data_IF_190857507754
#
_entry.id   IF_190857507754
#
_cell.length_a   1.000
_cell.length_b   1.000
_cell.length_c   1.000
_cell.angle_alpha   90.00
_cell.angle_beta   90.00
_cell.angle_gamma   90.00
#
_symmetry.space_group_name_H-M   'P 1'
#
loop_
_entity.id
_entity.type
_entity.pdbx_description
1 polymer ?
#
# COMPACT_ATOMS: atom_id res chain seq x y z
N UNK A 1 21.16 2.40 -14.00
CA UNK A 1 20.18 2.78 -14.44
C UNK A 1 19.50 4.26 -14.65
N UNK A 2 19.33 5.33 -15.19
CA UNK A 2 18.60 6.13 -15.03
C UNK A 2 17.11 5.86 -15.36
N UNK A 3 16.37 5.95 -14.50
CA UNK A 3 14.75 6.43 -14.85
C UNK A 3 14.50 7.38 -15.66
N UNK A 4 13.81 7.03 -16.73
CA UNK A 4 13.37 8.02 -17.48
C UNK A 4 12.13 8.04 -17.50
N UNK A 5 11.78 8.81 -18.55
CA UNK A 5 10.35 9.14 -19.28
C UNK A 5 9.80 8.06 -19.93
N UNK A 6 10.71 7.29 -20.55
CA UNK A 6 10.46 6.50 -21.55
C UNK A 6 10.21 4.84 -20.34
N UNK A 7 11.08 5.13 -19.53
CA UNK A 7 10.95 3.29 -18.66
C UNK A 7 9.51 4.02 -17.41
N UNK A 8 9.20 5.24 -16.95
CA UNK A 8 7.82 5.47 -16.71
C UNK A 8 6.79 5.12 -17.61
N UNK A 9 6.97 5.64 -18.68
CA UNK A 9 5.67 5.65 -19.48
C UNK A 9 5.51 3.86 -20.00
N UNK A 10 6.32 3.11 -20.12
CA UNK A 10 6.75 1.48 -20.32
C UNK A 10 5.82 0.93 -19.23
N UNK A 11 6.23 1.53 -17.78
CA UNK A 11 5.84 0.97 -16.42
C UNK A 11 4.46 0.86 -16.38
N UNK A 12 4.12 2.27 -16.56
CA UNK A 12 2.21 2.86 -16.60
C UNK A 12 1.69 2.11 -17.96
N UNK A 13 2.10 2.16 -18.94
CA UNK A 13 1.34 1.35 -19.81
C UNK A 13 0.72 -0.47 -19.55
N UNK A 14 2.33 -1.17 -19.04
CA UNK A 14 1.86 -2.13 -18.88
C UNK A 14 1.28 -2.60 -17.58
N UNK A 15 1.52 -1.90 -16.64
CA UNK A 15 0.55 -1.89 -15.39
C UNK A 15 -0.71 -1.76 -15.79
N UNK A 16 -1.11 -0.64 -17.12
CA UNK A 16 -2.98 -0.32 -17.07
C UNK A 16 -2.94 -1.61 -18.23
N UNK A 17 -2.39 -2.83 -18.98
CA UNK A 17 -2.83 -3.92 -19.47
C UNK A 17 -3.19 -4.63 -18.62
N UNK A 18 -2.30 -5.13 -17.58
CA UNK A 18 -2.00 -5.91 -16.53
C UNK A 18 -3.94 -5.70 -15.57
N UNK A 19 -3.81 -3.85 -15.45
CA UNK A 19 -5.20 -3.80 -14.94
C UNK A 19 -6.24 -4.19 -15.40
N UNK A 20 -6.55 -4.06 -17.43
CA UNK A 20 -7.34 -4.10 -18.26
C UNK A 20 -7.87 -5.94 -18.03
N UNK A 21 -6.63 -6.33 -18.43
CA UNK A 21 -6.78 -7.80 -18.00
C UNK A 21 -7.65 -8.75 -16.81
N UNK A 22 -6.90 -8.20 -15.85
CA UNK A 22 -7.86 -8.26 -14.30
C UNK A 22 -9.25 -7.97 -14.49
N UNK A 23 -9.54 -7.18 -15.18
CA UNK A 23 -10.79 -6.57 -14.99
C UNK A 23 -11.98 -7.20 -15.95
N UNK A 24 -10.90 -7.30 -16.91
CA UNK A 24 -11.65 -8.58 -18.30
C UNK A 24 -11.85 -10.16 -17.51
N UNK A 25 -10.74 -10.70 -17.17
CA UNK A 25 -10.58 -12.07 -16.84
C UNK A 25 -11.87 -12.20 -15.78
N UNK A 26 -12.05 -11.80 -15.46
CA UNK A 26 -13.15 -11.64 -14.02
C UNK A 26 -13.33 -12.82 -12.95
N UNK A 27 -12.01 -13.47 -12.60
CA UNK A 27 -11.27 -14.61 -12.22
C UNK A 27 -12.22 -14.21 -10.63
N UNK A 28 -12.35 -14.83 -9.79
CA UNK A 28 -12.52 -15.33 -8.03
C UNK A 28 -11.34 -14.00 -7.41
N UNK A 29 -10.00 -13.70 -7.55
CA UNK A 29 -9.27 -12.74 -7.31
C UNK A 29 -8.78 -11.45 -7.61
N UNK A 30 -9.46 -11.94 -9.05
CA UNK A 30 -9.08 -10.06 -10.26
C UNK A 30 -9.56 -9.00 -9.87
N UNK A 31 -10.72 -8.91 -9.10
CA UNK A 31 -11.42 -7.83 -8.66
C UNK A 31 -10.78 -7.11 -7.43
N UNK A 32 -10.45 -8.12 -6.00
CA UNK A 32 -9.50 -7.38 -5.17
C UNK A 32 -8.17 -6.96 -5.98
N UNK A 33 -7.87 -8.16 -6.87
CA UNK A 33 -6.32 -7.41 -7.22
C UNK A 33 -6.40 -6.13 -8.36
N UNK A 34 -7.38 -6.29 -9.00
CA UNK A 34 -7.34 -4.98 -10.16
C UNK A 34 -8.04 -3.45 -8.90
N UNK A 35 -8.34 -3.37 -7.84
CA UNK A 35 -8.69 -2.86 -7.15
C UNK A 35 -7.28 -2.37 -6.07
N UNK A 36 -6.39 -3.25 -5.89
CA UNK A 36 -4.90 -3.21 -5.38
C UNK A 36 -4.20 -2.36 -6.44
N UNK A 37 -4.14 -2.37 -7.84
CA UNK A 37 -3.13 -2.23 -9.17
C UNK A 37 -3.71 -0.62 -9.18
N UNK A 38 -5.28 -0.48 -9.25
CA UNK A 38 -5.36 1.03 -9.26
C UNK A 38 -4.27 2.45 -9.12
N UNK A 39 -4.84 2.36 -7.70
CA UNK A 39 -3.63 3.76 -7.24
C UNK A 39 -2.61 3.45 -7.63
N UNK A 40 -1.83 2.06 -7.81
CA UNK A 40 -0.58 2.61 -8.52
C UNK A 40 -0.29 3.02 -9.97
N UNK A 41 -1.63 2.49 -10.62
CA UNK A 41 -1.69 2.85 -12.14
C UNK A 41 -1.61 4.15 -12.59
N UNK A 42 -2.43 4.45 -11.29
CA UNK A 42 -2.83 6.56 -11.34
C UNK A 42 -1.58 6.81 -10.86
N UNK A 43 -0.87 6.67 -9.80
CA UNK A 43 0.42 7.18 -9.81
C UNK A 43 1.55 7.07 -11.07
N UNK A 44 2.18 5.79 -11.43
CA UNK A 44 2.63 5.97 -12.83
C UNK A 44 2.38 7.04 -13.48
N UNK A 45 0.77 7.23 -14.17
CA UNK A 45 0.67 8.18 -14.80
C UNK A 45 0.68 9.54 -14.98
N UNK A 46 0.52 9.53 -13.32
CA UNK A 46 0.66 10.87 -12.82
C UNK A 46 2.17 11.47 -12.98
N UNK A 47 3.47 10.45 -12.65
CA UNK A 47 4.68 10.46 -12.69
C UNK A 47 5.07 10.69 -14.40
N UNK A 48 4.58 9.47 -15.38
CA UNK A 48 4.49 10.17 -16.24
C UNK A 48 4.21 11.63 -16.88
N UNK A 49 3.27 12.20 -16.14
CA UNK A 49 3.18 13.85 -15.98
C UNK A 49 4.37 14.49 -15.88
N UNK A 50 4.50 14.49 -14.56
CA UNK A 50 5.61 15.12 -14.00
C UNK A 50 7.09 14.68 -14.53
N UNK A 51 7.27 13.69 -15.43
CA UNK A 51 8.85 13.75 -15.60
C UNK A 51 8.63 14.70 -17.39
N UNK A 52 7.40 14.69 -17.64
CA UNK A 52 7.46 15.78 -19.16
C UNK A 52 7.17 17.38 -18.34
N UNK A 53 7.09 17.86 -17.18
CA UNK A 53 7.41 18.69 -16.36
C UNK A 53 8.37 18.80 -15.23
N UNK A 54 9.45 18.01 -15.20
CA UNK A 54 10.12 18.26 -14.49
C UNK A 54 11.14 19.52 -13.82
N UNK A 55 10.92 19.69 -12.49
CA UNK A 55 11.46 20.92 -12.13
C UNK A 55 13.48 20.89 -11.96
N UNK A 56 13.86 21.99 -12.34
CA UNK A 56 15.26 22.31 -12.46
C UNK A 56 15.73 22.11 -10.68
N UNK A 57 14.97 22.51 -10.09
CA UNK A 57 14.99 22.60 -8.69
C UNK A 57 14.09 22.26 -7.60
N UNK A 58 14.02 22.00 -6.32
CA UNK A 58 13.14 21.82 -5.05
C UNK A 58 12.05 23.07 -5.16
N UNK A 59 12.27 24.54 -5.81
CA UNK A 59 12.10 25.79 -5.83
C UNK A 59 11.57 26.20 -6.79
N UNK A 60 11.69 25.69 -8.20
CA UNK A 60 11.86 25.74 -9.37
C UNK A 60 11.44 24.71 -10.46
N UNK A 61 9.69 25.01 -10.27
CA UNK A 61 8.78 24.50 -11.50
C UNK A 61 7.90 24.96 -11.82
N UNK A 62 7.03 24.14 -12.72
CA UNK A 62 5.77 25.01 -13.37
C UNK A 62 4.67 25.08 -12.31
N UNK A 63 3.34 25.57 -12.35
CA UNK A 63 1.81 25.03 -11.72
C UNK A 63 1.60 23.71 -12.01
N UNK A 64 2.01 22.89 -12.86
CA UNK A 64 1.46 21.23 -13.92
C UNK A 64 1.91 20.76 -12.61
N UNK A 65 3.93 20.75 -12.35
CA UNK A 65 4.33 20.45 -11.70
C UNK A 65 3.59 20.20 -9.87
N UNK A 66 3.51 21.15 -9.58
CA UNK A 66 2.78 21.71 -8.41
C UNK A 66 1.80 20.34 -8.23
N UNK A 67 0.65 20.82 -9.15
CA UNK A 67 -0.60 20.44 -8.80
C UNK A 67 -0.55 18.89 -8.81
N UNK A 68 0.26 18.52 -9.83
CA UNK A 68 0.20 16.78 -10.01
C UNK A 68 1.38 16.36 -8.78
N UNK A 69 1.57 17.12 -8.55
CA UNK A 69 2.98 16.92 -7.24
C UNK A 69 2.09 16.47 -5.93
N UNK A 70 1.22 17.83 -5.77
CA UNK A 70 0.07 17.56 -4.80
C UNK A 70 -1.13 16.06 -4.95
N UNK A 71 -1.21 15.94 -6.13
CA UNK A 71 -2.30 14.65 -6.51
C UNK A 71 -1.42 13.30 -6.21
N UNK A 72 -0.08 13.46 -6.17
CA UNK A 72 0.50 12.25 -5.75
C UNK A 72 0.80 11.98 -4.53
N UNK A 73 0.52 13.03 -3.82
CA UNK A 73 0.78 12.54 -2.24
C UNK A 73 -0.12 12.51 -2.12
N UNK A 74 -1.62 12.85 -2.12
CA UNK A 74 -2.58 12.94 -1.76
C UNK A 74 -3.14 11.61 -2.02
N UNK A 75 -2.87 10.76 -3.72
CA UNK A 75 -2.80 9.45 -3.82
C UNK A 75 -2.63 8.30 -2.59
N UNK A 76 -1.26 8.79 -3.07
CA UNK A 76 -0.12 7.81 -1.60
C UNK A 76 -1.12 7.79 -0.06
N UNK A 77 -1.47 8.99 0.39
CA UNK A 77 -1.77 9.59 1.53
C UNK A 77 -3.22 8.76 1.43
N UNK A 78 -3.62 8.19 0.44
CA UNK A 78 -5.03 7.35 0.58
C UNK A 78 -4.60 5.46 0.25
N UNK A 79 -3.98 5.19 -0.04
CA UNK A 79 -3.82 4.10 -0.52
C UNK A 79 -3.91 2.99 0.49
N UNK A 80 -3.50 3.24 2.36
CA UNK A 80 -3.58 2.68 2.84
C UNK A 80 -5.24 2.03 3.14
N UNK A 81 -5.79 3.62 3.10
CA UNK A 81 -7.55 3.16 3.11
C UNK A 81 -7.89 2.62 1.94
N UNK A 82 -7.49 2.42 1.36
CA UNK A 82 -7.45 1.89 -0.13
C UNK A 82 -7.40 0.51 -0.24
N UNK A 83 -6.47 -0.22 0.62
CA UNK A 83 -6.06 -1.40 0.41
C UNK A 83 -6.61 -1.82 1.60
N UNK A 84 -7.66 -1.62 2.66
CA UNK A 84 -8.70 -1.61 3.70
C UNK A 84 -9.73 -2.10 2.54
N UNK A 85 -10.24 -1.58 1.68
CA UNK A 85 -11.26 -1.90 1.04
C UNK A 85 -11.23 -3.27 0.49
N UNK A 86 -10.30 -3.96 0.82
CA UNK A 86 -10.30 -5.41 0.10
C UNK A 86 -10.94 -6.54 0.58
N UNK A 87 -10.97 -6.65 2.24
CA UNK A 87 -11.70 -7.30 2.65
C UNK A 87 -12.91 -7.30 2.26
N UNK A 88 -13.77 -6.10 1.94
CA UNK A 88 -14.64 -6.12 1.21
C UNK A 88 -15.47 -5.96 0.19
N UNK A 89 -14.21 -6.17 -0.43
CA UNK A 89 -13.98 -6.54 -2.47
C UNK A 89 -14.38 -8.12 -2.44
N UNK A 90 -13.73 -8.97 -1.59
CA UNK A 90 -13.32 -10.26 -1.58
C UNK A 90 -14.77 -11.21 -0.82
N UNK A 91 -15.24 -11.81 -1.51
CA UNK A 91 -16.51 -12.89 -1.76
C UNK A 91 -15.96 -14.12 -0.91
N UNK A 92 -15.20 -14.13 0.18
CA UNK A 92 -14.42 -15.12 0.98
C UNK A 92 -15.08 -14.95 2.55
N UNK A 93 -15.43 -15.86 3.18
CA UNK A 93 -16.15 -16.11 4.48
C UNK A 93 -15.15 -14.97 5.36
N UNK A 94 -15.25 -14.16 5.27
CA UNK A 94 -14.96 -12.42 6.10
C UNK A 94 -15.78 -12.81 7.67
N UNK A 95 -15.06 -12.87 8.58
CA UNK A 95 -16.31 -12.71 9.90
C UNK A 95 -16.13 -11.62 9.99
N UNK A 96 -17.44 -11.32 10.47
CA UNK A 96 -18.60 -9.67 11.44
C UNK A 96 -16.76 -9.43 12.10
N UNK A 97 -16.35 -9.61 12.57
CA UNK A 97 -15.43 -8.59 13.83
C UNK A 97 -14.00 -8.60 12.44
N UNK A 98 -13.88 -9.30 11.91
CA UNK A 98 -12.74 -8.75 10.87
C UNK A 98 -12.94 -7.75 9.79
N UNK A 99 -14.52 -7.92 9.59
CA UNK A 99 -15.19 -6.34 8.52
C UNK A 99 -15.36 -5.61 9.41
N UNK A 100 -15.31 -5.33 10.66
CA UNK A 100 -15.53 -4.58 11.73
C UNK A 100 -14.05 -3.97 11.75
N UNK A 101 -13.38 -4.60 12.09
CA UNK A 101 -11.80 -3.79 12.47
C UNK A 101 -11.12 -3.52 10.63
N UNK A 102 -11.53 -4.18 9.71
CA UNK A 102 -11.37 -3.28 8.26
C UNK A 102 -11.82 -2.25 8.36
N UNK A 103 -13.33 -2.09 8.87
CA UNK A 103 -14.03 -0.77 8.46
C UNK A 103 -13.75 0.46 9.43
N UNK A 104 -12.99 -0.12 10.74
CA UNK A 104 -12.60 1.13 11.57
C UNK A 104 -11.03 1.32 11.17
N UNK A 105 -10.41 0.54 10.48
CA UNK A 105 -8.79 0.97 9.85
C UNK A 105 -9.56 1.72 8.88
N UNK A 106 -10.09 1.48 7.92
CA UNK A 106 -10.53 2.35 6.52
C UNK A 106 -10.74 3.56 6.75
N UNK A 107 -11.61 3.68 8.42
CA UNK A 107 -12.15 5.37 8.99
C UNK A 107 -10.94 5.42 9.51
N UNK A 108 -10.02 5.30 9.80
CA UNK A 108 -8.56 6.01 10.53
C UNK A 108 -7.46 6.10 9.62
N UNK A 109 -7.37 5.42 8.34
CA UNK A 109 -6.56 5.57 7.02
C UNK A 109 -7.37 7.22 6.18
N UNK A 110 -8.89 6.72 6.09
CA UNK A 110 -8.98 8.26 5.59
C UNK A 110 -9.08 9.27 6.58
N UNK A 111 -9.00 9.27 7.68
CA UNK A 111 -8.87 10.69 8.21
C UNK A 111 -7.20 10.95 8.35
N UNK A 112 -6.11 10.02 8.67
CA UNK A 112 -5.37 10.31 8.47
C UNK A 112 -4.39 11.19 6.70
N UNK A 113 -5.71 9.87 5.48
CA UNK A 113 -5.53 10.82 4.64
C UNK A 113 -6.11 11.59 4.15
N UNK A 114 -7.38 12.22 4.96
CA UNK A 114 -7.46 13.90 4.89
C UNK A 114 -7.13 14.58 5.09
N UNK A 115 -6.23 14.72 6.52
CA UNK A 115 -5.93 15.18 7.46
C UNK A 115 -4.34 15.65 6.74
N UNK A 116 -4.08 14.83 6.21
CA UNK A 116 -2.87 15.01 5.42
C UNK A 116 -2.91 16.35 4.31
N UNK A 117 -4.03 16.17 3.39
CA UNK A 117 -5.11 16.82 2.15
C UNK A 117 -4.57 18.13 2.95
N UNK A 118 -5.58 18.20 3.56
CA UNK A 118 -5.90 19.52 4.42
C UNK A 118 -4.93 19.81 4.97
N UNK A 119 -3.70 19.73 5.10
CA UNK A 119 -2.23 19.83 5.73
C UNK A 119 -2.03 20.64 4.78
N UNK A 120 -1.62 20.00 3.41
CA UNK A 120 -1.05 20.38 2.04
C UNK A 120 -2.14 21.67 1.18
N UNK A 121 -3.16 21.53 1.44
CA UNK A 121 -4.50 22.35 0.42
C UNK A 121 -3.82 23.67 1.65
N UNK A 122 -4.70 23.48 2.79
CA UNK A 122 -4.49 25.04 3.91
C UNK A 122 -2.72 25.41 3.99
N UNK A 123 -1.67 24.77 3.75
CA UNK A 123 -0.43 24.63 3.65
C UNK A 123 -0.27 25.50 2.70
N UNK A 124 -0.68 25.53 1.12
CA UNK A 124 -0.60 26.29 0.26
C UNK A 124 -1.55 27.48 0.11
N UNK A 125 -2.55 27.52 0.40
CA UNK A 125 -3.53 28.67 0.52
C UNK A 125 -3.52 29.87 1.63
N UNK A 126 -2.49 29.39 2.79
CA UNK A 126 -1.68 30.40 3.68
C UNK A 126 -0.25 30.79 3.21
N UNK A 127 0.01 30.17 2.69
CA UNK A 127 1.06 30.50 2.12
C UNK A 127 2.36 30.44 3.27
N UNK A 128 2.18 29.40 3.83
CA UNK A 128 2.91 28.85 4.91
C UNK A 128 3.72 27.54 4.61
N UNK A 129 3.77 27.07 3.57
CA UNK A 129 4.50 26.68 2.27
C UNK A 129 5.01 26.86 1.35
N UNK A 130 6.11 26.50 1.06
CA UNK A 130 7.11 27.47 0.09
C UNK A 130 7.37 26.54 -1.38
N UNK A 131 6.93 25.03 -1.55
CA UNK A 131 7.21 24.67 -2.76
C UNK A 131 6.49 23.27 -1.95
N UNK A 132 5.89 22.44 -3.30
CA UNK A 132 5.97 21.15 -3.67
C UNK A 132 6.96 20.53 -5.24
N UNK A 133 7.73 21.25 -5.59
CA UNK A 133 8.41 20.63 -6.90
C UNK A 133 8.74 19.21 -6.88
N UNK A 134 8.62 18.50 -7.62
CA UNK A 134 9.39 17.48 -8.20
C UNK A 134 10.06 17.83 -9.06
N UNK A 135 11.55 17.39 -8.69
CA UNK A 135 12.63 17.38 -9.62
C UNK A 135 13.49 16.37 -10.08
N UNK A 136 14.68 16.16 -10.73
CA UNK A 136 15.82 15.19 -10.83
C UNK A 136 16.62 15.14 -9.95
N UNK A 137 17.04 14.12 -8.84
CA UNK A 137 18.00 13.91 -8.17
C UNK A 137 19.37 13.82 -8.54
N UNK A 138 20.46 13.60 -7.93
CA UNK A 138 21.75 13.55 -7.96
C UNK A 138 21.85 11.80 -9.10
N UNK A 139 21.32 10.80 -9.33
CA UNK A 139 21.20 9.84 -9.79
C UNK A 139 19.97 10.06 -10.36
N UNK A 140 20.02 10.85 -11.32
CA UNK A 140 18.54 11.05 -12.26
C UNK A 140 17.70 10.35 -11.67
N UNK A 141 17.15 9.96 -10.86
CA UNK A 141 15.60 9.31 -10.16
C UNK A 141 15.20 10.74 -9.83
N UNK A 142 13.86 10.55 -9.87
CA UNK A 142 12.63 11.66 -9.22
C UNK A 142 12.44 11.62 -8.10
N UNK A 143 12.71 13.57 -7.27
CA UNK A 143 12.48 13.15 -5.93
C UNK A 143 11.16 13.73 -5.95
N UNK A 144 10.44 13.08 -4.85
CA UNK A 144 9.34 12.74 -4.72
C UNK A 144 8.94 14.06 -4.11
N UNK A 145 7.75 14.48 -4.03
CA UNK A 145 6.98 15.80 -3.88
C UNK A 145 6.77 15.78 -2.36
N UNK A 146 6.21 14.55 -1.87
CA UNK A 146 6.05 14.18 -0.67
C UNK A 146 7.20 14.38 0.28
N UNK A 147 8.08 14.47 -0.36
CA UNK A 147 10.10 14.08 0.61
C UNK A 147 10.41 15.62 0.61
N UNK A 148 9.75 16.33 -0.14
CA UNK A 148 10.28 17.41 -0.42
C UNK A 148 9.24 19.01 0.06
N UNK A 149 8.51 18.47 1.18
CA UNK A 149 7.62 19.64 1.55
C UNK A 149 8.81 20.48 2.50
N UNK A 150 8.59 21.62 2.02
CA UNK A 150 8.91 23.08 3.07
C UNK A 150 7.87 23.58 3.34
N UNK A 151 8.15 24.17 4.83
CA UNK A 151 7.63 25.08 5.37
C UNK A 151 8.34 26.39 5.79
N UNK A 152 7.57 27.71 5.56
CA UNK A 152 8.20 29.22 5.33
C UNK A 152 7.54 29.02 6.75
N UNK A 153 6.81 29.09 7.68
CA UNK A 153 6.95 29.48 8.94
C UNK A 153 8.14 28.85 10.49
N UNK A 154 9.16 28.18 9.18
CA UNK A 154 9.96 28.42 10.35
C UNK A 154 11.12 27.86 9.21
N UNK A 155 11.91 29.21 8.54
CA UNK A 155 12.75 29.34 7.56
C UNK A 155 14.19 28.82 8.37
N UNK A 156 15.16 27.95 6.83
CA UNK A 156 16.22 27.47 7.30
C UNK A 156 15.85 26.30 7.97
N UNK A 157 16.99 25.76 8.74
CA UNK A 157 17.37 23.95 9.06
C UNK A 157 16.09 23.99 9.93
N UNK A 158 15.11 24.28 10.25
CA UNK A 158 14.08 23.45 11.29
C UNK A 158 13.21 23.25 10.48
N UNK A 159 12.71 24.10 9.62
CA UNK A 159 11.25 23.98 8.72
C UNK A 159 11.51 23.02 7.92
N UNK A 160 13.15 22.23 7.52
CA UNK A 160 13.18 21.27 6.69
C UNK A 160 13.04 19.53 7.54
N UNK A 161 14.15 20.17 8.85
CA UNK A 161 13.52 19.02 9.82
C UNK A 161 11.87 18.81 10.08
N UNK A 162 11.01 19.28 10.30
CA UNK A 162 9.82 19.42 10.66
C UNK A 162 9.33 19.46 8.86
N UNK A 163 9.57 19.30 8.43
CA UNK A 163 8.96 18.84 6.86
C UNK A 163 9.58 17.50 6.63
N UNK A 164 10.62 17.13 7.15
CA UNK A 164 11.19 15.71 7.07
C UNK A 164 10.60 14.74 7.80
N UNK A 165 10.16 15.39 9.12
CA UNK A 165 9.63 14.75 10.36
C UNK A 165 8.15 14.28 9.72
N UNK A 166 7.76 15.51 9.71
CA UNK A 166 6.25 15.13 9.47
C UNK A 166 6.21 13.91 7.80
N UNK A 167 6.62 14.11 7.25
CA UNK A 167 6.37 13.31 5.72
C UNK A 167 7.49 12.24 6.23
N UNK A 168 8.23 11.75 6.45
CA UNK A 168 8.52 10.78 7.63
C UNK A 168 7.52 9.52 8.28
N UNK A 169 6.64 10.54 9.20
CA UNK A 169 5.55 10.14 9.78
C UNK A 169 4.46 9.61 9.22
N UNK A 170 3.70 10.15 8.24
CA UNK A 170 3.32 9.70 7.27
C UNK A 170 3.60 8.77 6.34
N UNK A 171 4.69 8.51 6.12
CA UNK A 171 4.86 7.05 5.34
C UNK A 171 5.61 6.10 6.76
N UNK A 172 5.63 5.95 7.72
CA UNK A 172 5.63 5.16 8.67
C UNK A 172 4.19 4.83 9.08
N UNK A 173 3.03 5.84 9.25
CA UNK A 173 1.79 5.88 9.03
C UNK A 173 1.12 4.57 7.98
N UNK A 174 1.95 5.30 6.52
CA UNK A 174 1.45 4.86 4.89
C UNK A 174 2.18 3.11 5.69
N UNK A 175 3.29 2.79 5.68
CA UNK A 175 3.84 1.29 6.17
C UNK A 175 2.74 0.53 7.35
N UNK A 176 2.89 0.98 8.21
CA UNK A 176 1.84 0.80 9.38
C UNK A 176 0.41 0.18 9.11
N UNK A 177 -0.10 0.98 8.06
CA UNK A 177 -1.63 0.92 7.15
C UNK A 177 -1.67 -0.20 6.42
N UNK A 178 -0.37 -0.20 5.73
CA UNK A 178 -0.05 -1.26 4.79
C UNK A 178 -0.32 -2.46 5.18
N UNK A 179 0.80 -2.87 6.60
CA UNK A 179 1.09 -3.88 7.41
C UNK A 179 -0.75 -4.08 8.22
N UNK A 180 -1.39 -3.12 8.49
CA UNK A 180 -2.58 -3.31 8.83
C UNK A 180 -3.97 -3.79 7.87
N UNK A 181 -3.41 -3.48 6.66
CA UNK A 181 -4.10 -4.07 5.62
C UNK A 181 -3.26 -5.52 4.85
N UNK A 182 -2.33 -5.57 5.20
CA UNK A 182 -2.02 -7.13 5.36
C UNK A 182 -2.50 -8.22 5.97
N UNK A 183 -2.97 -7.96 7.60
CA UNK A 183 -3.31 -8.51 8.22
C UNK A 183 -4.95 -8.70 7.58
N UNK A 184 -5.24 -8.28 6.38
CA UNK A 184 -6.64 -9.50 5.57
C UNK A 184 -6.60 -10.40 5.17
N UNK A 185 -7.14 -10.98 6.05
CA UNK A 185 -7.27 -12.76 6.12
C UNK A 185 -7.60 -13.13 4.81
N UNK A 186 -7.21 -13.06 3.42
CA UNK A 186 -7.37 -13.41 1.96
C UNK A 186 -6.04 -13.83 1.61
N UNK A 187 -6.44 -15.20 0.85
CA UNK A 187 -5.40 -15.80 -0.04
C UNK A 187 -4.72 -14.89 -0.48
N UNK A 188 -3.23 -14.34 -0.75
CA UNK A 188 -2.97 -13.53 -1.85
C UNK A 188 -1.57 -13.24 -1.67
N UNK A 189 -0.93 -13.78 -3.31
CA UNK A 189 0.61 -13.50 -3.68
C UNK A 189 0.97 -12.14 -3.33
N UNK A 190 -0.24 -11.44 -3.95
CA UNK A 190 0.28 -9.89 -4.10
C UNK A 190 0.05 -8.89 -2.92
N UNK A 191 -0.32 -9.39 -1.94
CA UNK A 191 0.33 -8.57 -0.96
C UNK A 191 1.39 -9.02 0.12
N UNK A 192 1.92 -10.45 0.26
CA UNK A 192 2.97 -10.75 0.89
C UNK A 192 4.13 -9.73 0.07
N UNK A 193 4.32 -9.83 -0.97
CA UNK A 193 5.41 -8.96 -2.54
C UNK A 193 5.01 -7.47 -2.16
N UNK A 194 4.03 -7.44 -2.04
CA UNK A 194 4.03 -5.56 -1.69
C UNK A 194 4.40 -5.17 -0.38
N UNK A 195 4.29 -6.17 0.60
CA UNK A 195 4.95 -6.45 2.09
C UNK A 195 6.11 -6.17 1.65
N UNK A 196 7.06 -7.18 1.07
CA UNK A 196 8.47 -7.00 1.05
C UNK A 196 8.92 -5.96 0.19
N UNK A 197 8.40 -5.26 -0.80
CA UNK A 197 8.61 -4.27 -1.38
C UNK A 197 8.74 -3.32 -0.77
N UNK A 198 7.58 -2.85 0.76
CA UNK A 198 7.75 -2.21 0.96
C UNK A 198 9.15 -1.85 2.51
N UNK A 199 9.24 -3.45 2.68
CA UNK A 199 10.37 -3.41 3.45
C UNK A 199 11.89 -3.19 2.81
N UNK A 200 11.47 -3.39 1.57
CA UNK A 200 12.90 -3.19 1.05
C UNK A 200 13.19 -1.52 0.64
N UNK A 201 11.96 -0.49 0.18
CA UNK A 201 11.94 0.51 0.34
C UNK A 201 12.51 1.54 1.64
N UNK A 202 12.42 0.77 2.49
CA UNK A 202 12.79 1.24 3.73
C UNK A 202 14.49 0.96 3.55
N UNK A 203 15.56 0.37 3.20
CA UNK A 203 16.46 -0.28 2.85
C UNK A 203 17.09 0.81 2.04
N UNK A 204 16.17 1.31 1.01
CA UNK A 204 16.63 1.97 -0.05
C UNK A 204 16.26 3.77 0.29
N UNK A 205 15.95 3.73 1.17
CA UNK A 205 16.35 5.38 2.04
C UNK A 205 17.44 5.41 2.56
N UNK A 206 17.73 4.29 3.29
CA UNK A 206 19.38 4.50 3.62
C UNK A 206 20.39 4.47 2.69
N UNK A 207 20.25 3.83 1.16
CA UNK A 207 21.16 4.03 0.19
C UNK A 207 20.91 5.09 -0.75
N UNK A 208 19.53 5.17 -1.20
CA UNK A 208 19.18 5.82 -2.27
C UNK A 208 18.81 7.75 -1.98
N UNK A 209 18.38 7.52 -0.46
CA UNK A 209 18.36 8.54 0.48
C UNK A 209 17.06 9.64 -0.18
N UNK A 210 16.64 10.97 -0.73
CA UNK A 210 15.18 11.16 -1.18
C UNK A 210 15.03 10.29 -2.64
N UNK A 211 15.87 9.80 -3.26
CA UNK A 211 15.07 8.96 -4.63
C UNK A 211 14.49 7.95 -4.94
N UNK A 212 14.83 7.29 -3.47
CA UNK A 212 14.12 5.89 -2.94
C UNK A 212 12.53 5.61 -3.76
N UNK A 213 11.87 6.95 -3.83
CA UNK A 213 10.17 6.84 -4.30
C UNK A 213 10.32 6.45 -5.58
N UNK A 214 11.03 6.84 -6.23
CA UNK A 214 11.03 6.41 -7.83
C UNK A 214 11.23 4.81 -8.16
N UNK A 215 12.67 3.95 -7.26
CA UNK A 215 12.59 2.89 -7.64
C UNK A 215 11.62 1.73 -6.79
N UNK A 216 10.80 2.42 -5.77
CA UNK A 216 9.90 1.97 -5.17
C UNK A 216 8.11 2.09 -5.79
N UNK A 217 8.19 2.53 -6.83
CA UNK A 217 7.40 2.66 -8.33
C UNK A 217 7.72 1.44 -8.85
N UNK A 218 8.50 1.31 -8.91
CA UNK A 218 9.29 0.12 -9.94
C UNK A 218 8.84 -1.33 -9.63
N UNK A 219 9.28 -1.00 -8.34
CA UNK A 219 9.23 -2.58 -7.38
C UNK A 219 7.13 -2.50 -7.48
N UNK A 220 6.85 -1.69 -7.26
CA UNK A 220 5.50 -1.46 -7.45
C UNK A 220 4.45 -2.25 -8.58
N UNK A 221 5.25 -1.75 -9.64
CA UNK A 221 4.47 -2.00 -11.44
C UNK A 221 4.72 -3.16 -11.40
N UNK A 222 5.31 -4.04 -10.85
CA UNK A 222 5.77 -5.47 -11.06
C UNK A 222 4.55 -6.50 -10.27
N UNK A 223 3.76 -5.60 -9.34
CA UNK A 223 2.86 -6.41 -8.75
C UNK A 223 1.55 -6.90 -9.52
N UNK A 224 1.38 -6.07 -11.06
CA UNK A 224 0.73 -6.46 -12.38
C UNK A 224 0.85 -7.74 -12.74
N UNK A 225 1.75 -8.19 -12.64
CA UNK A 225 2.21 -9.41 -13.15
C UNK A 225 2.12 -10.73 -12.18
N UNK A 226 2.67 -10.67 -10.74
CA UNK A 226 2.05 -11.33 -10.00
C UNK A 226 0.72 -11.38 -9.60
N UNK A 227 -0.01 -10.86 -9.96
CA UNK A 227 -1.60 -10.42 -10.21
C UNK A 227 -2.47 -11.22 -10.82
N UNK A 228 -1.69 -11.07 -12.27
CA UNK A 228 -2.41 -11.93 -13.37
C UNK A 228 -1.73 -13.57 -13.26
N UNK A 229 -0.84 -13.77 -12.30
CA UNK A 229 0.03 -14.86 -12.09
C UNK A 229 -0.47 -15.66 -10.97
N UNK A 230 -1.18 -15.13 -10.24
CA UNK A 230 -2.00 -15.44 -8.49
C UNK A 230 -2.75 -17.05 -9.03
N UNK A 231 -3.63 -16.97 -10.03
CA UNK A 231 -4.35 -17.99 -10.54
C UNK A 231 -3.78 -19.12 -10.42
N UNK A 232 -2.47 -18.86 -11.48
CA UNK A 232 -1.56 -20.13 -11.54
C UNK A 232 -0.88 -20.45 -10.05
N UNK A 233 -0.15 -19.41 -9.68
CA UNK A 233 0.56 -19.62 -8.51
C UNK A 233 -0.42 -20.36 -7.36
N UNK A 234 -1.68 -20.17 -7.03
CA UNK A 234 -2.29 -20.82 -6.46
C UNK A 234 -2.64 -22.81 -6.56
N UNK A 235 -3.08 -22.51 -8.03
CA UNK A 235 -2.89 -24.01 -8.74
C UNK A 235 -1.77 -25.06 -7.99
N UNK A 236 -0.66 -24.19 -8.32
CA UNK A 236 0.13 -24.85 -8.53
C UNK A 236 1.26 -25.16 -7.05
N UNK A 237 0.55 -23.60 -6.09
CA UNK A 237 2.00 -23.47 -4.96
C UNK A 237 0.72 -23.69 -3.62
N UNK A 238 -0.84 -23.94 -3.91
CA UNK A 238 -1.71 -23.45 -3.14
C UNK A 238 -1.91 -21.72 -2.53
N UNK A 239 -3.51 -21.94 -1.94
CA UNK A 239 -3.00 -20.68 -1.04
C UNK A 239 -2.96 -19.99 0.16
N UNK A 240 -2.12 -19.31 -0.24
CA UNK A 240 -1.00 -18.41 0.69
C UNK A 240 -1.92 -17.95 1.57
N UNK A 241 -2.29 -18.03 2.78
CA UNK A 241 -2.59 -17.19 3.86
C UNK A 241 -1.41 -16.63 4.73
N UNK A 242 -1.23 -15.62 5.51
CA UNK A 242 -0.13 -15.11 5.75
C UNK A 242 -0.59 -15.17 7.16
N UNK A 243 -1.72 -15.00 7.75
CA UNK A 243 -2.06 -15.55 9.41
C UNK A 243 -3.08 -16.63 8.69
N UNK A 244 -2.97 -17.67 8.21
CA UNK A 244 -3.94 -18.80 8.28
C UNK A 244 -3.26 -20.00 8.40
N UNK A 245 -3.04 -20.58 9.24
CA UNK A 245 -3.15 -21.79 9.81
C UNK A 245 -3.15 -22.17 11.29
N UNK A 246 -3.29 -21.33 12.11
CA UNK A 246 -3.20 -21.80 13.79
C UNK A 246 -4.59 -22.45 14.20
N UNK A 247 -5.75 -22.13 13.26
CA UNK A 247 -6.86 -23.54 13.39
C UNK A 247 -7.00 -24.57 12.79
N UNK A 248 -6.20 -24.73 11.68
CA UNK A 248 -6.24 -25.91 10.85
C UNK A 248 -5.59 -27.02 11.46
N UNK A 249 -4.29 -26.76 12.07
CA UNK A 249 -3.55 -27.62 12.55
C UNK A 249 -4.29 -28.12 14.29
N UNK A 250 -5.33 -27.26 14.66
CA UNK A 250 -5.57 -28.33 16.01
C UNK A 250 -6.85 -28.33 15.83
N UNK A 251 -6.56 -30.29 15.18
CA UNK A 251 -8.24 -31.00 15.42
C UNK A 251 -8.53 -31.48 14.29
N UNK A 252 -7.37 -32.85 14.05
CA UNK A 252 -8.67 -33.92 13.76
C UNK A 252 -8.23 -35.02 15.14
N UNK A 253 -7.24 -34.46 15.71
CA UNK A 253 -6.82 -35.43 17.26
C UNK A 253 -7.77 -35.48 18.34
N UNK A 254 -8.47 -33.84 18.13
CA UNK A 254 -9.17 -33.64 19.19
C UNK A 254 -10.44 -33.99 19.46
N UNK A 255 -10.67 -33.93 18.27
CA UNK A 255 -12.50 -34.55 18.08
C UNK A 255 -12.55 -36.54 18.35
N UNK A 256 -11.41 -36.98 17.71
CA UNK A 256 -11.09 -38.21 18.12
C UNK A 256 -10.89 -38.68 19.70
N UNK A 257 -10.40 -37.67 20.73
CA UNK A 257 -9.81 -38.10 21.93
C UNK A 257 -10.95 -37.86 22.56
N UNK A 258 -12.30 -37.02 22.50
CA UNK A 258 -13.56 -36.88 23.06
C UNK A 258 -14.63 -38.00 22.86
N UNK A 259 -14.61 -38.71 21.73
CA UNK A 259 -15.17 -39.39 21.27
C UNK A 259 -15.07 -41.18 21.36
N UNK A 260 -13.64 -41.22 22.48
CA UNK A 260 -13.30 -43.09 22.83
C UNK A 260 -12.84 -42.86 24.64
N UNK A 261 -13.47 -41.63 24.87
CA UNK A 261 -13.29 -41.40 26.41
C UNK A 261 -14.00 -41.48 27.69
N UNK A 262 -15.14 -42.14 27.24
CA UNK A 262 -16.13 -42.39 27.99
C UNK A 262 -16.26 -43.84 28.48
N UNK A 263 -15.85 -44.27 29.70
CA UNK A 263 -15.63 -45.74 30.44
C UNK A 263 -17.34 -45.87 31.25
N UNK A 264 -18.26 -46.32 30.22
CA UNK A 264 -19.37 -47.34 31.29
C UNK A 264 -18.82 -47.57 32.72
N UNK A 265 -18.98 -47.46 33.47
CA UNK A 265 -19.16 -47.94 35.19
C UNK A 265 -19.86 -46.94 35.94
N UNK A 266 -20.91 -47.19 36.35
CA UNK A 266 -21.61 -47.23 37.81
C UNK A 266 -22.94 -47.17 38.10
N UNK A 267 -23.25 -48.90 37.56
CA UNK A 267 -24.18 -49.07 38.28
C UNK A 267 -24.32 -49.46 39.68
N UNK A 268 -25.41 -48.88 40.56
CA UNK A 268 -25.83 -48.98 41.41
C UNK A 268 -24.83 -48.99 42.81
N UNK A 269 -25.34 -47.66 43.77
CA UNK A 269 -25.44 -47.99 45.18
C UNK A 269 -25.86 -46.18 45.74
N UNK A 270 -26.96 -45.79 46.12
CA UNK A 270 -27.82 -46.99 46.77
C UNK A 270 -29.47 -46.79 47.22
N UNK A 271 -30.36 -47.95 47.16
CA UNK A 271 -31.58 -47.80 48.12
C UNK A 271 -31.49 -47.16 49.37
N UNK A 272 -32.83 -46.09 49.54
CA UNK A 272 -33.35 -46.13 50.93
C UNK A 272 -34.09 -44.98 50.91
#
# INVERSE_FOLDING_TARGET
>A
MCWTFEVTLAAASLETLCLLVLCWRGLRYDRPNASLILPLVLQEWLQVVLWAHIGSSSTECDETNQTVSIAIACLVCAVPAWMCTQPLLCPVDVTPELRQSARAFLCFALLCGVSGVLVQVVGRTLGWMTSICTYAGPWHHQIWPVMNIQYNFLPGLMGSLLGRALSSMNLMLYFAASIGGFMSYRPSYVLPVLACIGLNASMLVLVLGREWGSFWCFQASLLGLVAILEPWLFEHFGEYRFFGDAKAKASPDKLEAEAIGAPESEVDSLVA
#
